data_IF_773890634093
#
_entry.id   IF_773890634093
#
_cell.length_a   1.000
_cell.length_b   1.000
_cell.length_c   1.000
_cell.angle_alpha   90.00
_cell.angle_beta   90.00
_cell.angle_gamma   90.00
#
_symmetry.space_group_name_H-M   'P 1'
#
loop_
_entity.id
_entity.type
_entity.pdbx_description
1 polymer ?
#
# COMPACT_ATOMS: atom_id res chain seq x y z
N UNK A 1 -25.35 -2.52 2.44
CA UNK A 1 -23.71 -2.63 3.03
C UNK A 1 -24.39 -1.13 1.99
N UNK A 2 -23.18 -0.02 2.22
CA UNK A 2 -22.76 0.71 1.41
C UNK A 2 -21.62 0.70 0.83
N UNK A 3 -22.05 0.39 -0.57
CA UNK A 3 -20.81 0.23 -0.80
C UNK A 3 -20.16 1.00 -2.02
N UNK A 4 -20.87 2.55 -1.97
CA UNK A 4 -20.47 3.97 -2.12
C UNK A 4 -19.35 4.38 -1.07
N UNK A 5 -19.46 4.18 -0.15
CA UNK A 5 -19.01 4.51 1.46
C UNK A 5 -17.28 3.92 1.58
N UNK A 6 -17.63 2.60 1.23
CA UNK A 6 -16.45 1.42 1.31
C UNK A 6 -15.54 1.89 0.10
N UNK A 7 -16.36 1.93 -1.35
CA UNK A 7 -15.17 2.35 -2.16
C UNK A 7 -14.80 3.66 -2.51
N UNK A 8 -15.40 4.84 -2.06
CA UNK A 8 -14.40 5.85 -1.36
C UNK A 8 -13.63 6.15 -0.57
N UNK A 9 -13.52 5.02 0.43
CA UNK A 9 -12.40 4.92 1.62
C UNK A 9 -11.39 3.75 0.87
N UNK A 10 -11.70 3.18 -0.02
CA UNK A 10 -10.66 1.98 -0.61
C UNK A 10 -9.86 3.34 -1.72
N UNK A 11 -10.92 4.35 -2.36
CA UNK A 11 -10.14 4.70 -3.40
C UNK A 11 -8.62 5.87 -2.80
N UNK A 12 -9.29 6.52 -1.16
CA UNK A 12 -8.79 6.74 -0.04
C UNK A 12 -6.69 6.26 -0.05
N UNK A 13 -7.39 4.87 0.21
CA UNK A 13 -6.03 4.33 0.37
C UNK A 13 -5.01 3.60 -0.48
N UNK A 14 -5.86 3.94 -1.82
CA UNK A 14 -5.01 3.72 -3.31
C UNK A 14 -4.12 5.28 -3.06
N UNK A 15 -4.30 6.19 -2.36
CA UNK A 15 -4.11 7.50 -2.69
C UNK A 15 -3.08 7.80 -1.73
N UNK A 16 -3.17 7.45 -0.60
CA UNK A 16 -2.53 6.87 0.83
C UNK A 16 -1.09 5.93 0.29
N UNK A 17 -1.13 5.26 -0.44
CA UNK A 17 -0.07 3.79 -0.88
C UNK A 17 0.68 4.86 -2.27
N UNK A 18 0.11 5.63 -3.22
CA UNK A 18 0.80 6.51 -4.08
C UNK A 18 1.27 7.30 -3.34
N UNK A 19 1.22 8.28 -2.54
CA UNK A 19 1.75 9.17 -2.14
C UNK A 19 2.66 8.69 -1.27
N UNK A 20 3.08 7.85 -0.63
CA UNK A 20 4.33 7.25 0.10
C UNK A 20 4.99 6.61 -0.56
N UNK A 21 5.47 5.95 -1.79
CA UNK A 21 6.06 5.86 -2.98
C UNK A 21 6.49 7.37 -3.50
N UNK A 22 6.12 8.33 -3.38
CA UNK A 22 7.19 9.73 -3.33
C UNK A 22 8.58 9.91 -3.11
N UNK A 23 8.50 8.81 -1.40
CA UNK A 23 9.77 8.89 -1.15
C UNK A 23 10.73 7.78 -1.49
N UNK A 24 10.62 6.46 -2.19
CA UNK A 24 11.37 6.42 -2.81
C UNK A 24 11.81 6.46 -4.50
N UNK A 25 10.97 7.15 -4.85
CA UNK A 25 10.86 7.65 -6.26
C UNK A 25 11.76 9.11 -6.36
N UNK A 26 12.11 9.69 -5.23
CA UNK A 26 13.22 10.55 -4.69
C UNK A 26 14.25 10.05 -4.82
N UNK A 27 14.36 9.01 -3.78
CA UNK A 27 15.76 8.29 -3.84
C UNK A 27 15.91 7.95 -5.15
N UNK A 28 15.19 7.44 -6.20
CA UNK A 28 15.20 6.76 -7.28
C UNK A 28 15.88 8.12 -7.91
N UNK A 29 15.88 8.81 -8.10
CA UNK A 29 16.66 10.30 -8.80
C UNK A 29 17.85 10.43 -8.03
N UNK A 30 18.03 10.39 -6.43
CA UNK A 30 19.17 10.74 -5.68
C UNK A 30 20.49 9.48 -6.59
N UNK A 31 19.81 8.68 -6.80
CA UNK A 31 20.80 7.56 -7.03
C UNK A 31 20.84 7.40 -8.70
N UNK A 32 19.97 7.76 -9.44
CA UNK A 32 19.96 7.80 -10.97
C UNK A 32 19.14 6.83 -11.25
N UNK A 33 18.84 5.77 -10.59
CA UNK A 33 18.08 4.77 -10.99
C UNK A 33 16.49 4.61 -12.09
N UNK A 34 16.82 5.23 -13.08
CA UNK A 34 15.80 5.47 -14.31
C UNK A 34 14.63 4.51 -14.45
N UNK A 35 15.07 2.71 -14.46
CA UNK A 35 14.62 1.90 -14.67
C UNK A 35 13.45 2.00 -13.58
N UNK A 36 14.05 1.75 -12.42
CA UNK A 36 13.41 1.94 -10.68
C UNK A 36 12.21 3.06 -11.05
N UNK A 37 13.07 4.13 -10.99
CA UNK A 37 11.98 5.54 -11.01
C UNK A 37 10.69 5.68 -12.23
N UNK A 38 11.10 5.15 -13.15
CA UNK A 38 9.63 4.64 -14.56
C UNK A 38 8.73 3.84 -13.77
N UNK A 39 9.20 2.79 -13.23
CA UNK A 39 8.63 1.82 -12.44
C UNK A 39 8.02 2.14 -10.85
N UNK A 40 8.38 3.30 -10.52
CA UNK A 40 7.59 3.53 -9.20
C UNK A 40 6.65 5.17 -9.40
N UNK A 41 6.76 5.52 -10.45
CA UNK A 41 6.20 6.37 -11.27
C UNK A 41 4.71 6.29 -11.63
N UNK A 42 5.14 4.78 -12.34
CA UNK A 42 3.70 4.04 -12.81
C UNK A 42 3.00 3.44 -12.28
N UNK A 43 3.82 3.09 -10.50
CA UNK A 43 2.67 2.62 -10.01
C UNK A 43 1.98 3.79 -8.66
N UNK A 44 2.79 4.79 -8.76
CA UNK A 44 2.04 6.39 -8.55
C UNK A 44 0.54 6.23 -9.44
N UNK A 45 0.86 6.65 -10.53
CA UNK A 45 -0.07 6.76 -11.37
C UNK A 45 -1.26 5.85 -11.58
N UNK A 46 -0.86 4.48 -11.68
CA UNK A 46 -1.88 3.61 -10.90
C UNK A 46 -2.80 3.66 -9.90
N UNK A 47 -1.86 4.15 -9.20
CA UNK A 47 -2.73 4.48 -7.41
C UNK A 47 -3.61 5.71 -7.72
N UNK A 48 -3.21 6.81 -8.43
CA UNK A 48 -3.82 8.13 -8.65
C UNK A 48 -4.82 7.71 -9.53
N UNK A 49 -5.09 6.81 -10.38
CA UNK A 49 -6.36 6.68 -11.17
C UNK A 49 -7.36 6.27 -10.49
N UNK A 50 -6.22 4.52 -10.40
CA UNK A 50 -7.86 3.34 -9.33
C UNK A 50 -8.47 3.96 -8.36
N UNK A 51 -7.60 5.23 -7.58
CA UNK A 51 -7.75 5.76 -6.35
C UNK A 51 -9.33 6.91 -6.60
N UNK A 52 -8.90 7.67 -7.94
CA UNK A 52 -9.62 8.66 -8.11
C UNK A 52 -11.08 7.83 -8.89
N UNK A 53 -10.71 7.11 -9.52
CA UNK A 53 -12.21 5.94 -10.05
C UNK A 53 -12.84 5.75 -8.55
N UNK A 54 -12.24 5.42 -7.53
CA UNK A 54 -13.16 4.51 -6.55
C UNK A 54 -13.73 5.53 -5.74
N UNK A 55 -12.89 7.35 -5.72
CA UNK A 55 -13.34 8.24 -5.24
C UNK A 55 -14.68 9.04 -5.67
N UNK A 56 -14.44 8.78 -7.14
CA UNK A 56 -15.70 9.33 -7.88
C UNK A 56 -16.73 8.79 -8.01
N UNK A 57 -16.88 7.23 -7.73
CA UNK A 57 -17.96 6.45 -7.67
C UNK A 57 -18.51 6.76 -6.20
N UNK A 58 -17.80 6.93 -5.34
CA UNK A 58 -17.86 6.92 -3.88
C UNK A 58 -18.18 8.61 -3.18
N UNK A 59 -18.26 9.68 -4.48
CA UNK A 59 -18.84 10.76 -4.01
C UNK A 59 -20.24 11.29 -3.25
N UNK A 60 -20.71 10.20 -3.78
CA UNK A 60 -22.52 10.52 -3.50
C UNK A 60 -22.95 9.30 -2.10
N UNK A 61 -21.70 8.96 -1.66
CA UNK A 61 -22.02 8.25 -0.26
C UNK A 61 -22.69 8.95 0.51
N UNK A 62 -23.09 8.01 1.40
CA UNK A 62 -24.25 8.49 2.99
C UNK A 62 -22.63 8.52 4.00
N UNK A 63 -22.61 9.23 4.51
CA UNK A 63 -21.37 9.24 5.51
C UNK A 63 -21.47 8.20 6.67
N UNK A 64 -22.73 7.68 7.00
CA UNK A 64 -23.36 6.98 7.84
C UNK A 64 -22.30 5.71 7.44
N UNK A 65 -21.32 4.93 8.95
CA UNK A 65 -20.66 3.69 8.82
C UNK A 65 -21.17 3.16 9.60
N UNK A 66 -21.64 1.65 9.17
CA UNK A 66 -21.80 0.02 9.87
C UNK A 66 -21.17 -0.54 9.96
N UNK A 67 -21.18 -0.76 10.80
CA UNK A 67 -20.69 -2.17 11.35
C UNK A 67 -19.72 -3.26 10.01
N UNK A 68 -20.45 -3.78 9.08
CA UNK A 68 -20.51 -4.13 8.11
C UNK A 68 -19.41 -3.43 7.13
N UNK A 69 -19.64 -2.51 6.86
CA UNK A 69 -18.49 -1.44 6.18
C UNK A 69 -17.11 -1.30 6.56
N UNK A 70 -17.02 -1.66 7.91
CA UNK A 70 -16.31 -1.25 8.49
C UNK A 70 -15.38 -2.96 8.59
N UNK A 71 -15.97 -4.22 8.43
CA UNK A 71 -15.06 -5.31 8.57
C UNK A 71 -15.15 -5.71 7.05
N UNK A 72 -15.30 -5.18 5.99
CA UNK A 72 -15.71 -5.01 4.83
C UNK A 72 -14.21 -3.80 4.26
N UNK A 73 -14.27 -3.14 4.76
CA UNK A 73 -13.04 -1.99 4.83
C UNK A 73 -11.40 -2.87 4.88
N UNK A 74 -11.17 -3.45 6.73
CA UNK A 74 -10.38 -4.26 6.81
C UNK A 74 -10.09 -5.09 5.53
N UNK A 75 -10.81 -6.04 5.16
CA UNK A 75 -10.69 -7.31 4.52
C UNK A 75 -9.87 -6.73 3.19
N UNK A 76 -10.76 -5.62 2.64
CA UNK A 76 -10.65 -5.46 1.31
C UNK A 76 -9.41 -4.54 1.12
N UNK A 77 -9.20 -3.26 2.36
CA UNK A 77 -8.24 -2.35 2.68
C UNK A 77 -7.09 -3.14 2.66
N UNK A 78 -6.37 -4.48 3.23
CA UNK A 78 -5.35 -5.21 3.23
C UNK A 78 -5.05 -5.69 1.62
N UNK A 79 -5.89 -6.33 1.13
CA UNK A 79 -5.72 -7.25 -0.28
C UNK A 79 -5.48 -6.25 -0.94
N UNK A 80 -6.02 -4.60 -1.02
CA UNK A 80 -6.05 -3.41 -2.08
C UNK A 80 -4.63 -3.00 -1.47
N UNK A 81 -4.00 -2.80 -0.79
CA UNK A 81 -3.19 -2.38 -0.16
C UNK A 81 -1.81 -3.36 -0.37
N UNK A 82 -1.76 -4.55 -0.35
CA UNK A 82 -0.66 -5.15 -0.94
C UNK A 82 -0.57 -5.21 -2.13
N UNK A 83 -1.87 -5.22 -2.84
CA UNK A 83 -1.74 -5.29 -4.51
C UNK A 83 -1.27 -4.13 -4.79
N UNK A 84 -0.78 -2.93 -4.61
CA UNK A 84 -1.01 -1.87 -4.58
C UNK A 84 0.93 -1.61 -4.40
N UNK A 85 1.17 -1.81 -3.52
CA UNK A 85 2.48 -1.92 -3.19
C UNK A 85 3.09 -2.93 -4.08
N UNK A 86 2.71 -4.19 -4.31
CA UNK A 86 3.54 -4.61 -5.09
C UNK A 86 3.60 -4.16 -6.25
N UNK A 87 3.13 -2.87 -7.18
CA UNK A 87 3.31 -2.61 -8.26
C UNK A 87 4.56 -2.01 -8.49
N UNK A 88 5.55 -1.47 -7.84
CA UNK A 88 7.31 -0.82 -8.07
C UNK A 88 7.63 -2.32 -8.20
N UNK A 89 7.81 -3.57 -7.64
CA UNK A 89 8.01 -5.37 -7.66
C UNK A 89 8.48 -5.56 -9.32
N UNK A 90 6.71 -5.65 -9.87
CA UNK A 90 6.54 -6.13 -10.96
C UNK A 90 7.32 -4.95 -12.00
N UNK A 91 6.35 -3.76 -11.74
CA UNK A 91 6.38 -2.80 -12.98
C UNK A 91 8.41 -2.34 -13.38
N UNK A 92 9.11 -2.99 -12.19
CA UNK A 92 10.63 -3.04 -12.33
C UNK A 92 10.91 -3.86 -13.10
N UNK A 93 10.25 -5.10 -12.99
CA UNK A 93 10.53 -6.38 -13.39
C UNK A 93 11.60 -7.08 -12.28
N UNK A 94 11.67 -7.07 -11.17
CA UNK A 94 12.55 -7.35 -9.85
C UNK A 94 11.68 -8.88 -8.90
N UNK A 95 9.99 -8.76 -9.18
CA UNK A 95 9.57 -10.25 -9.12
C UNK A 95 8.69 -10.57 -10.02
N UNK A 96 7.58 -11.76 -10.46
CA UNK A 96 6.56 -11.95 -10.88
C UNK A 96 5.45 -11.58 -10.33
N UNK A 97 3.81 -11.31 -10.72
CA UNK A 97 3.41 -10.70 -9.88
C UNK A 97 3.05 -11.42 -8.89
N UNK A 98 2.80 -12.66 -8.61
CA UNK A 98 2.36 -13.65 -7.09
C UNK A 98 3.55 -13.09 -6.51
N UNK A 99 4.62 -13.41 -6.83
CA UNK A 99 5.86 -12.80 -5.68
C UNK A 99 5.81 -11.41 -4.88
N UNK A 100 5.50 -10.67 -6.17
CA UNK A 100 5.91 -9.14 -6.25
C UNK A 100 4.25 -8.92 -4.75
N UNK A 101 3.31 -9.50 -4.93
CA UNK A 101 2.07 -9.66 -4.02
C UNK A 101 2.53 -10.47 -2.70
N UNK A 102 3.31 -11.44 -2.75
CA UNK A 102 3.90 -12.00 -1.69
C UNK A 102 4.35 -10.94 -0.69
N UNK A 103 5.50 -10.29 -1.64
CA UNK A 103 6.60 -9.23 -0.46
C UNK A 103 6.19 -8.47 -0.44
N UNK A 104 5.21 -7.67 -1.02
CA UNK A 104 4.44 -6.58 -0.54
C UNK A 104 3.58 -6.84 0.54
N UNK A 105 2.60 -7.77 0.51
CA UNK A 105 2.24 -8.28 1.31
C UNK A 105 2.50 -8.48 3.08
N UNK A 106 3.70 -9.25 3.14
CA UNK A 106 4.67 -9.29 3.82
C UNK A 106 5.12 -8.35 4.53
N UNK A 107 5.40 -7.39 3.76
CA UNK A 107 6.18 -5.93 4.47
C UNK A 107 4.75 -5.24 5.55
N UNK A 108 3.66 -5.11 4.40
CA UNK A 108 2.83 -4.50 5.13
C UNK A 108 2.32 -4.98 6.70
N UNK A 109 2.16 -6.67 6.84
CA UNK A 109 1.85 -7.26 7.82
C UNK A 109 3.06 -7.07 9.10
N UNK A 110 4.24 -6.61 8.21
CA UNK A 110 5.40 -6.66 9.08
C UNK A 110 5.84 -8.14 9.03
N UNK A 111 5.44 -9.08 8.18
CA UNK A 111 5.34 -10.61 8.56
C UNK A 111 7.59 -10.62 8.18
N UNK A 112 7.93 -9.86 7.53
CA UNK A 112 9.48 -10.26 7.24
C UNK A 112 9.82 -11.35 6.33
N UNK A 113 9.24 -12.49 6.09
CA UNK A 113 9.26 -13.49 4.95
C UNK A 113 9.34 -12.61 3.52
N UNK A 114 10.68 -12.52 3.24
CA UNK A 114 10.74 -12.45 1.52
C UNK A 114 10.99 -13.71 0.75
N UNK A 115 10.96 -13.35 -0.77
CA UNK A 115 11.33 -14.02 -1.94
C UNK A 115 12.25 -13.73 -2.80
N UNK A 116 12.62 -12.54 -2.61
CA UNK A 116 13.87 -11.77 -2.98
C UNK A 116 15.07 -13.11 -2.22
N UNK A 117 15.89 -13.63 -3.09
CA UNK A 117 16.87 -14.65 -2.38
C UNK A 117 18.42 -14.04 -2.62
N UNK A 118 18.60 -13.11 -3.86
CA UNK A 118 19.66 -12.03 -4.47
C UNK A 118 19.33 -10.78 -4.28
N UNK A 119 19.96 -10.02 -3.27
CA UNK A 119 19.35 -8.65 -3.10
C UNK A 119 20.39 -7.69 -3.86
N UNK A 120 21.84 -8.27 -4.39
CA UNK A 120 22.71 -6.94 -4.83
C UNK A 120 22.15 -6.39 -6.35
N UNK A 121 21.01 -7.19 -6.67
CA UNK A 121 20.96 -6.97 -8.43
C UNK A 121 19.49 -5.77 -7.93
N UNK A 122 18.92 -5.97 -6.98
CA UNK A 122 17.73 -4.81 -6.78
C UNK A 122 18.01 -3.34 -7.03
N UNK A 123 17.38 -2.63 -7.46
CA UNK A 123 17.36 -0.93 -7.39
C UNK A 123 17.01 -0.79 -5.69
N UNK A 124 17.75 0.08 -5.40
CA UNK A 124 18.28 0.79 -3.94
C UNK A 124 16.70 1.68 -3.19
N UNK A 125 16.32 2.07 -4.61
CA UNK A 125 15.00 2.44 -4.79
C UNK A 125 13.79 1.38 -4.08
N UNK A 126 13.84 0.44 -4.63
CA UNK A 126 12.72 -0.80 -4.30
C UNK A 126 13.07 -1.26 -3.11
N UNK A 127 14.44 -1.78 -2.76
CA UNK A 127 14.97 -1.88 -1.46
C UNK A 127 14.38 -0.82 -0.52
N UNK A 128 14.52 0.18 -1.07
CA UNK A 128 14.16 1.42 0.33
C UNK A 128 12.11 1.40 0.34
N UNK A 129 11.92 1.20 -0.51
CA UNK A 129 10.06 0.73 -0.63
C UNK A 129 9.84 -0.40 0.06
N UNK A 130 10.43 -1.31 -0.21
CA UNK A 130 10.73 -2.62 0.76
C UNK A 130 10.64 -2.51 2.41
N UNK A 131 11.40 -1.91 2.48
CA UNK A 131 11.88 -1.20 4.21
C UNK A 131 10.80 -0.15 4.45
N UNK A 132 10.50 0.26 3.66
CA UNK A 132 9.16 1.62 4.40
C UNK A 132 7.76 1.13 3.80
N UNK A 133 7.21 -0.34 3.52
CA UNK A 133 6.02 -0.74 3.90
C UNK A 133 5.85 -1.57 4.96
N UNK A 134 7.48 -2.21 5.57
CA UNK A 134 7.35 -2.99 6.82
C UNK A 134 7.32 -1.49 8.12
N UNK A 135 7.80 -0.11 7.76
CA UNK A 135 7.35 0.63 8.84
C UNK A 135 6.07 1.36 8.66
N UNK A 136 5.08 1.40 7.96
CA UNK A 136 3.83 1.53 7.64
C UNK A 136 3.09 0.68 7.93
N UNK A 137 3.52 -0.61 8.08
CA UNK A 137 2.76 -1.75 8.67
C UNK A 137 3.15 -1.74 10.00
N UNK A 138 4.11 -1.32 10.14
CA UNK A 138 4.11 -1.42 11.82
C UNK A 138 3.80 0.00 12.60
N UNK A 139 3.81 0.88 12.26
CA UNK A 139 2.76 2.12 12.40
C UNK A 139 1.47 1.68 12.79
N UNK A 140 0.58 0.92 11.99
CA UNK A 140 -0.85 0.25 11.66
C UNK A 140 -0.63 -0.17 13.27
N UNK A 141 0.19 -1.28 13.32
CA UNK A 141 0.00 -1.91 14.79
C UNK A 141 0.06 -1.42 16.21
N UNK A 142 0.94 0.16 15.87
CA UNK A 142 1.15 0.88 17.41
C UNK A 142 0.27 1.76 17.44
N UNK A 143 -0.79 2.04 16.29
CA UNK A 143 -1.77 2.96 16.25
C UNK A 143 -2.65 2.06 17.25
N UNK A 144 -2.97 0.51 16.51
CA UNK A 144 -4.20 -0.09 17.03
C UNK A 144 -4.00 -0.15 18.43
N UNK A 145 -3.11 -0.47 18.81
CA UNK A 145 -2.68 -0.98 20.58
C UNK A 145 -3.01 0.41 21.13
N UNK A 146 -2.24 1.40 21.19
CA UNK A 146 -2.62 2.63 21.40
C UNK A 146 -4.31 3.24 21.55
N UNK A 147 -5.16 2.79 20.38
CA UNK A 147 -6.00 2.87 20.42
C UNK A 147 -7.54 2.00 21.22
N UNK A 148 -6.67 0.63 21.60
CA UNK A 148 -6.94 0.14 22.29
C UNK A 148 -6.95 -0.14 23.92
N UNK A 149 -6.10 0.32 24.29
CA UNK A 149 -5.41 1.10 25.86
C UNK A 149 -6.95 1.39 26.70
N UNK A 150 -7.46 2.16 25.96
CA UNK A 150 -8.80 2.85 26.76
C UNK A 150 -10.09 1.98 27.29
N UNK A 151 -10.10 1.03 26.77
CA UNK A 151 -10.79 -0.04 26.50
C UNK A 151 -10.48 -1.41 27.39
N UNK A 152 -9.18 -1.39 27.58
CA UNK A 152 -8.57 -2.64 28.60
C UNK A 152 -8.64 -2.12 29.97
N UNK A 153 -8.28 -0.88 30.39
CA UNK A 153 -8.29 -0.53 31.66
C UNK A 153 -9.78 -0.17 32.35
N UNK A 154 -10.61 -0.28 32.10
CA UNK A 154 -11.87 -0.65 33.04
C UNK A 154 -11.90 -2.16 33.66
#
# INVERSE_FOLDING_TARGET
MNYRFVSRLLGVFCWWVGFWMLLPAGWALWFGERGALGAIAASIGTCLLAGGALLYWGRRANRRMYEREATALVGLGWLLVAALGALPFVYGGVLGPVDAYFESISGFTTTGSSVIAIIEPVPKSILFWRSLTHWLGGIGIVILMVAIIPFLGE
#
